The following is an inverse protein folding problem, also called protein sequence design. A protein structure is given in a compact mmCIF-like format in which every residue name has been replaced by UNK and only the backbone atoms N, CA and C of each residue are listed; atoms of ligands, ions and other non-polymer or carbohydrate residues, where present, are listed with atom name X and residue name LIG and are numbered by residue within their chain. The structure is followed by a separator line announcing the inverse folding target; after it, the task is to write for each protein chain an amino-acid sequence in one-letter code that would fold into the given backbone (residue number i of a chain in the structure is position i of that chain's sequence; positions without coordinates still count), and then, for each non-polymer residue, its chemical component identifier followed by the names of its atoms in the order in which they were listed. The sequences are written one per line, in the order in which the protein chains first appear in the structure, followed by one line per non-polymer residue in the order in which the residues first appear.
data_IF_493122787623
#
_entry.id   IF_493122787623
#
_cell.length_a   1.000
_cell.length_b   1.000
_cell.length_c   1.000
_cell.angle_alpha   90.00
_cell.angle_beta   90.00
_cell.angle_gamma   90.00
#
_symmetry.space_group_name_H-M   'P 1'
#
loop_
_entity.id
_entity.type
_entity.pdbx_description
1 polymer ?
#
# COMPACT_ATOMS: atom_id res chain seq x y z
N UNK A 1 10.93 96.77 28.64
CA UNK A 1 12.22 95.68 28.45
C UNK A 1 11.73 94.35 28.87
N UNK A 2 11.09 93.62 28.90
CA UNK A 2 10.83 91.93 29.29
C UNK A 2 11.31 90.95 28.45
N UNK A 3 11.95 90.17 28.74
CA UNK A 3 12.10 88.55 27.60
C UNK A 3 11.16 87.68 27.80
N UNK A 4 10.69 87.55 26.43
CA UNK A 4 9.78 86.28 26.38
C UNK A 4 10.48 85.44 25.78
N UNK A 5 11.05 83.91 27.31
CA UNK A 5 11.75 82.94 26.93
C UNK A 5 10.43 81.70 26.42
N UNK A 6 10.39 81.10 24.91
CA UNK A 6 9.41 80.40 24.42
C UNK A 6 10.03 79.54 24.72
N UNK A 7 9.27 78.33 25.33
CA UNK A 7 9.29 77.09 25.79
C UNK A 7 8.79 76.50 24.82
N UNK A 8 9.93 75.18 23.62
CA UNK A 8 9.16 74.58 22.83
C UNK A 8 9.12 73.10 23.55
N UNK A 9 8.03 73.03 23.44
CA UNK A 9 6.92 71.23 23.98
C UNK A 9 7.64 70.13 23.09
N UNK A 10 8.62 69.35 22.12
CA UNK A 10 8.79 68.43 21.39
C UNK A 10 7.69 67.76 21.95
N UNK A 11 6.42 67.71 21.18
CA UNK A 11 5.90 66.01 21.39
C UNK A 11 6.23 64.92 20.36
N UNK A 12 7.14 63.95 20.79
CA UNK A 12 7.80 63.10 20.26
C UNK A 12 6.18 61.74 20.11
N UNK A 13 5.82 61.82 19.06
CA UNK A 13 5.12 60.96 18.80
C UNK A 13 5.88 59.72 19.22
N UNK A 14 5.70 58.43 19.54
CA UNK A 14 6.34 57.52 19.75
C UNK A 14 5.33 56.16 19.01
N UNK A 15 5.55 56.90 17.33
CA UNK A 15 5.29 55.64 16.29
C UNK A 15 5.60 54.26 16.79
N UNK A 16 5.19 53.33 17.45
CA UNK A 16 5.00 52.21 17.75
C UNK A 16 5.28 51.31 16.16
N UNK A 17 6.10 51.46 15.22
CA UNK A 17 6.41 50.33 14.68
C UNK A 17 6.25 49.07 14.72
N UNK A 18 4.58 48.60 14.76
CA UNK A 18 4.12 46.93 14.71
C UNK A 18 5.00 46.65 13.97
N UNK A 19 6.36 45.93 14.00
CA UNK A 19 7.10 44.65 13.14
C UNK A 19 6.21 43.51 13.11
N UNK A 20 6.05 43.16 12.25
CA UNK A 20 5.25 41.81 12.05
C UNK A 20 6.34 40.90 12.03
N UNK A 21 5.69 40.16 13.50
CA UNK A 21 6.02 39.44 14.01
C UNK A 21 7.80 38.55 13.20
N UNK A 22 8.76 38.87 14.61
CA UNK A 22 9.39 37.88 14.96
C UNK A 22 8.35 36.41 15.16
N UNK A 23 8.16 35.62 14.37
CA UNK A 23 8.03 33.95 15.03
C UNK A 23 9.67 33.63 15.19
N UNK A 24 9.24 33.48 16.37
CA UNK A 24 10.05 32.69 17.27
C UNK A 24 10.01 31.11 16.61
N UNK A 25 11.14 30.55 15.79
CA UNK A 25 10.98 29.24 15.55
C UNK A 25 10.95 28.88 16.87
N UNK A 26 10.09 28.28 17.55
CA UNK A 26 10.67 27.45 18.42
C UNK A 26 11.52 26.41 18.08
N UNK A 27 12.39 26.29 18.70
CA UNK A 27 13.57 24.91 18.73
C UNK A 27 12.89 23.76 19.19
N UNK A 28 11.70 22.94 18.88
CA UNK A 28 11.26 21.88 19.45
C UNK A 28 11.85 20.97 19.56
N UNK A 29 13.22 20.69 18.46
CA UNK A 29 14.56 20.15 18.78
C UNK A 29 15.04 19.42 20.59
N UNK A 30 14.91 20.98 21.09
CA UNK A 30 15.32 20.60 22.03
C UNK A 30 15.03 19.73 23.69
N UNK A 31 13.74 19.49 23.29
CA UNK A 31 12.98 18.71 24.28
C UNK A 31 12.63 17.59 23.82
N UNK A 32 12.86 17.13 22.44
CA UNK A 32 12.83 15.39 21.63
C UNK A 32 13.65 14.77 22.29
N UNK A 33 12.96 13.37 22.70
CA UNK A 33 14.20 12.39 22.80
C UNK A 33 15.07 12.49 21.73
N UNK A 34 15.72 10.86 21.74
CA UNK A 34 16.61 10.43 20.60
C UNK A 34 15.36 9.92 19.63
N UNK A 35 15.23 10.68 18.31
CA UNK A 35 14.26 9.73 17.36
C UNK A 35 14.16 10.77 16.26
N UNK A 36 13.42 10.33 15.12
CA UNK A 36 13.08 10.52 14.12
C UNK A 36 11.69 11.24 14.22
N UNK A 37 11.90 12.68 13.46
CA UNK A 37 10.60 13.11 13.93
C UNK A 37 9.61 14.07 12.45
N UNK A 38 8.27 13.78 11.98
CA UNK A 38 7.42 14.84 11.47
C UNK A 38 7.13 16.29 12.28
N UNK A 39 7.64 17.35 11.52
CA UNK A 39 6.70 18.94 12.31
C UNK A 39 5.81 19.02 11.03
N UNK A 40 4.55 18.76 11.21
CA UNK A 40 3.54 19.74 9.65
C UNK A 40 3.21 20.67 10.73
N UNK A 41 4.07 21.42 10.00
CA UNK A 41 3.41 23.24 10.26
C UNK A 41 1.62 23.23 8.78
N UNK A 42 0.72 23.37 9.66
CA UNK A 42 -0.70 23.81 8.95
C UNK A 42 -1.14 25.12 9.30
N UNK A 43 -2.36 24.83 8.73
CA UNK A 43 -3.53 26.63 8.93
C UNK A 43 -3.46 26.18 10.23
N UNK A 44 -3.84 25.20 10.74
CA UNK A 44 -4.70 25.42 11.96
C UNK A 44 -3.55 25.43 13.39
N UNK A 45 -2.09 24.48 13.09
CA UNK A 45 -1.21 24.81 13.89
C UNK A 45 -0.03 23.60 13.45
N UNK A 46 0.65 23.45 14.39
CA UNK A 46 1.71 22.47 14.57
C UNK A 46 1.73 21.07 15.56
N UNK A 47 1.74 20.38 14.43
CA UNK A 47 1.80 18.88 14.59
C UNK A 47 2.73 17.96 14.60
N UNK A 48 3.24 17.84 15.58
CA UNK A 48 4.63 16.81 15.59
C UNK A 48 4.29 14.87 16.04
N UNK A 49 4.48 14.43 14.59
CA UNK A 49 4.81 12.78 14.77
C UNK A 49 6.44 12.51 15.20
N UNK A 50 6.56 11.23 16.42
CA UNK A 50 7.51 10.64 15.96
C UNK A 50 7.29 9.44 14.79
N UNK A 51 8.30 9.25 14.37
CA UNK A 51 8.68 7.84 13.14
C UNK A 51 9.12 6.93 13.21
N UNK A 52 8.10 5.79 13.25
CA UNK A 52 8.88 4.50 13.84
C UNK A 52 9.95 3.59 12.75
N UNK A 53 11.31 4.72 12.58
CA UNK A 53 12.00 4.18 11.17
C UNK A 53 12.92 3.12 11.20
N UNK A 54 12.80 2.74 12.65
CA UNK A 54 13.37 1.53 13.26
C UNK A 54 12.79 -0.02 12.82
N UNK A 55 10.91 0.09 13.34
CA UNK A 55 10.11 -0.88 12.97
C UNK A 55 10.02 -1.02 11.36
N UNK A 56 9.59 -0.08 10.40
CA UNK A 56 9.13 -0.12 9.62
C UNK A 56 9.78 1.32 8.45
N UNK A 57 10.84 0.67 8.61
CA UNK A 57 11.67 1.51 7.93
C UNK A 57 11.52 1.72 6.22
N UNK A 58 10.95 1.11 5.40
CA UNK A 58 10.88 1.46 4.04
C UNK A 58 9.49 2.67 3.86
N UNK A 59 8.64 2.64 5.09
CA UNK A 59 8.17 3.37 4.86
C UNK A 59 8.45 5.13 5.24
N UNK A 60 8.78 4.79 6.52
CA UNK A 60 9.99 6.01 6.85
C UNK A 60 10.85 6.83 5.95
N UNK A 61 11.50 5.89 5.00
CA UNK A 61 12.36 6.60 4.00
C UNK A 61 11.25 7.18 2.97
N UNK A 62 10.45 6.13 2.21
CA UNK A 62 9.41 6.70 1.69
C UNK A 62 8.81 8.36 1.87
N UNK A 63 8.29 8.36 3.33
CA UNK A 63 7.60 9.75 3.88
C UNK A 63 8.91 10.64 3.81
N UNK A 64 9.60 10.31 4.84
CA UNK A 64 10.93 11.32 4.71
C UNK A 64 11.62 11.58 3.69
N UNK A 65 11.71 10.74 2.50
CA UNK A 65 12.20 11.19 1.50
C UNK A 65 11.51 12.13 0.36
N UNK A 66 10.19 12.11 0.47
CA UNK A 66 9.33 12.59 -0.22
C UNK A 66 9.08 14.47 0.88
N UNK A 67 8.58 13.98 2.15
CA UNK A 67 8.80 15.13 3.07
C UNK A 67 10.24 16.12 2.42
N UNK A 68 11.41 16.01 2.49
CA UNK A 68 12.70 15.97 2.22
C UNK A 68 13.39 16.72 0.59
N UNK A 69 11.90 16.09 -0.58
CA UNK A 69 12.49 16.07 -1.98
C UNK A 69 14.00 15.19 -2.26
N UNK A 70 13.82 14.13 -1.43
CA UNK A 70 15.63 13.29 -1.85
C UNK A 70 14.90 11.91 -2.54
N UNK A 71 13.33 11.78 -2.77
CA UNK A 71 12.98 10.63 -3.29
C UNK A 71 11.93 11.04 -4.58
N UNK A 72 12.15 10.80 -5.55
CA UNK A 72 11.62 11.36 -6.90
C UNK A 72 10.31 11.17 -6.93
N UNK A 73 9.39 11.91 -7.21
CA UNK A 73 7.82 11.90 -7.73
C UNK A 73 7.58 12.20 -9.20
N UNK A 74 6.74 11.29 -10.16
CA UNK A 74 6.15 11.62 -11.41
C UNK A 74 5.09 13.20 -10.53
N UNK A 75 4.58 12.82 -10.17
CA UNK A 75 3.12 13.47 -10.15
C UNK A 75 3.20 15.57 -9.33
N UNK A 76 4.51 15.21 -8.61
CA UNK A 76 4.50 16.31 -7.70
C UNK A 76 6.01 16.89 -8.11
N UNK A 77 6.10 18.13 -8.87
CA UNK A 77 7.56 18.53 -9.15
C UNK A 77 8.34 19.41 -8.30
N UNK A 78 7.19 19.70 -7.62
CA UNK A 78 7.67 20.00 -6.22
C UNK A 78 8.96 19.83 -5.12
N UNK A 79 10.13 20.11 -5.20
CA UNK A 79 11.51 19.44 -4.52
C UNK A 79 11.05 18.93 -2.66
N UNK A 80 9.81 19.56 -1.99
CA UNK A 80 9.41 19.02 -1.15
C UNK A 80 7.98 18.64 -1.39
N UNK A 81 7.48 17.16 -1.05
CA UNK A 81 6.30 17.24 -2.12
C UNK A 81 4.98 17.55 -1.42
N UNK A 82 4.88 17.42 -0.14
CA UNK A 82 3.61 17.33 0.90
C UNK A 82 4.04 18.96 1.19
N UNK A 83 4.59 20.28 1.15
CA UNK A 83 4.65 21.80 1.07
C UNK A 83 3.25 22.02 -0.09
N UNK A 84 2.25 22.35 0.67
CA UNK A 84 1.13 23.12 0.26
C UNK A 84 -0.06 22.18 -0.02
N UNK A 85 -0.06 20.49 -0.06
CA UNK A 85 -0.85 19.63 0.20
C UNK A 85 -1.89 20.01 0.76
N UNK A 86 -2.72 20.07 0.58
CA UNK A 86 -4.57 19.62 1.59
C UNK A 86 -4.53 18.35 2.22
N UNK A 87 -5.33 18.12 3.16
CA UNK A 87 -6.66 17.33 3.80
C UNK A 87 -7.42 16.87 2.83
N UNK A 88 -7.51 16.40 2.07
CA UNK A 88 -8.23 16.27 0.67
C UNK A 88 -9.99 15.54 1.65
N UNK A 89 -9.63 14.82 2.81
CA UNK A 89 -10.68 14.09 3.30
C UNK A 89 -10.25 14.01 4.94
N UNK A 90 -11.81 14.58 5.56
CA UNK A 90 -11.58 14.42 7.33
C UNK A 90 -13.07 13.92 7.38
N UNK A 91 -12.94 13.35 8.37
CA UNK A 91 -14.10 12.14 8.50
C UNK A 91 -13.96 12.61 9.98
N UNK A 92 -14.96 13.27 10.74
CA UNK A 92 -14.86 13.87 12.10
C UNK A 92 -15.11 12.18 13.27
N UNK A 93 -14.04 12.15 14.39
CA UNK A 93 -14.49 10.36 15.01
C UNK A 93 -13.77 9.91 14.27
N UNK A 94 -12.96 9.66 13.33
CA UNK A 94 -12.39 8.41 12.45
C UNK A 94 -10.98 9.13 12.41
N UNK A 95 -10.38 10.11 11.45
CA UNK A 95 -9.17 10.13 10.67
C UNK A 95 -9.05 11.70 9.87
N UNK A 96 -8.20 12.23 9.40
CA UNK A 96 -7.59 13.12 8.97
C UNK A 96 -6.81 12.74 7.94
N UNK A 97 -6.89 13.14 6.09
CA UNK A 97 -6.18 12.16 5.47
C UNK A 97 -5.48 13.35 4.43
N UNK A 98 -4.35 13.29 4.22
CA UNK A 98 -3.45 13.97 3.21
C UNK A 98 -2.45 13.27 2.87
N UNK A 99 -1.54 14.05 1.97
CA UNK A 99 -0.35 13.19 0.92
C UNK A 99 -0.64 13.42 -0.81
N UNK A 100 -2.06 13.38 -1.07
CA UNK A 100 -2.50 13.43 -2.38
C UNK A 100 -1.92 14.58 -2.95
N UNK A 101 -1.44 15.05 -4.32
CA UNK A 101 -0.86 15.81 -4.86
C UNK A 101 -1.74 16.59 -5.55
N UNK A 102 -2.68 15.55 -5.97
CA UNK A 102 -4.37 15.80 -6.73
C UNK A 102 -5.09 16.64 -6.25
N UNK A 103 -5.42 16.36 -4.70
CA UNK A 103 -6.43 16.72 -3.86
C UNK A 103 -7.90 15.59 -4.15
N UNK A 104 -7.60 14.38 -4.52
CA UNK A 104 -9.08 14.33 -5.23
C UNK A 104 -9.29 12.69 -4.25
N UNK A 105 -8.04 12.16 -3.68
CA UNK A 105 -7.95 10.70 -3.05
C UNK A 105 -7.48 10.22 -3.94
N UNK A 106 -7.04 10.19 -5.08
CA UNK A 106 -6.49 9.26 -6.10
C UNK A 106 -5.23 9.53 -6.69
N UNK A 107 -4.56 10.68 -6.38
CA UNK A 107 -2.86 10.90 -6.65
C UNK A 107 -1.84 9.99 -5.56
N UNK A 108 -0.99 10.15 -6.11
CA UNK A 108 0.76 9.78 -5.31
C UNK A 108 1.54 9.92 -5.71
N UNK A 109 3.03 9.42 -5.43
CA UNK A 109 3.82 9.60 -6.11
C UNK A 109 4.32 9.18 -7.69
N UNK A 110 3.40 8.22 -8.04
CA UNK A 110 3.85 7.79 -9.11
C UNK A 110 4.66 6.61 -9.08
N UNK A 111 4.78 5.55 -8.05
CA UNK A 111 4.92 4.54 -7.62
C UNK A 111 4.13 4.17 -6.51
N UNK A 112 4.35 2.43 -6.04
CA UNK A 112 3.49 1.87 -5.02
C UNK A 112 4.67 1.00 -4.33
N UNK A 113 4.58 0.88 -2.86
CA UNK A 113 5.80 -0.18 -1.75
C UNK A 113 4.65 -0.62 -1.30
N UNK A 114 5.46 -1.78 -1.07
CA UNK A 114 4.36 -3.02 0.31
C UNK A 114 4.46 -2.50 1.39
N UNK A 115 3.47 -3.16 1.98
CA UNK A 115 3.18 -3.16 3.60
C UNK A 115 4.34 -3.18 4.47
N UNK A 116 4.27 -2.94 6.06
CA UNK A 116 5.37 -3.13 6.97
C UNK A 116 4.45 -3.13 8.30
N UNK A 117 3.79 -4.63 8.01
CA UNK A 117 2.66 -4.41 9.41
C UNK A 117 3.59 -4.62 10.24
N UNK A 118 3.61 -4.54 11.82
CA UNK A 118 4.05 -4.77 12.85
C UNK A 118 3.85 -5.18 13.78
N UNK A 119 3.43 -6.21 14.47
CA UNK A 119 2.58 -7.07 15.73
C UNK A 119 2.08 -6.09 16.88
N UNK A 120 3.02 -5.20 17.06
CA UNK A 120 3.13 -4.05 18.26
C UNK A 120 2.71 -2.56 17.95
N UNK A 121 2.64 -2.39 16.56
CA UNK A 121 1.96 -1.15 15.76
C UNK A 121 0.56 -1.14 15.85
N UNK A 122 0.11 -0.82 16.30
CA UNK A 122 -1.87 -0.67 16.05
C UNK A 122 -1.99 0.71 16.29
N UNK A 123 -3.63 0.71 15.49
CA UNK A 123 -4.26 1.55 15.67
C UNK A 123 -5.24 2.15 15.99
N UNK A 124 -4.17 2.18 17.98
CA UNK A 124 -5.02 1.42 19.37
C UNK A 124 -5.57 2.96 20.28
N UNK A 125 -5.30 4.09 19.57
CA UNK A 125 -5.27 5.25 20.22
C UNK A 125 -5.27 6.82 19.26
N UNK A 126 -5.77 7.58 19.66
CA UNK A 126 -5.43 9.24 18.75
C UNK A 126 -4.47 9.20 18.24
N UNK A 127 -4.17 10.03 17.18
CA UNK A 127 -2.98 10.38 17.16
C UNK A 127 -2.03 9.40 16.30
N UNK A 128 -2.54 8.40 15.85
CA UNK A 128 -2.00 7.39 15.22
C UNK A 128 -1.73 7.66 13.64
N UNK A 129 -0.50 7.62 13.50
CA UNK A 129 -0.07 8.23 11.55
C UNK A 129 0.68 6.64 10.59
N UNK A 130 -0.68 6.74 9.88
CA UNK A 130 -0.72 5.56 9.08
C UNK A 130 -0.74 5.74 7.40
N UNK A 131 0.01 4.58 6.88
CA UNK A 131 -0.31 4.72 5.23
C UNK A 131 -1.71 4.70 4.72
N UNK A 132 -2.57 5.00 4.38
CA UNK A 132 -3.51 5.05 3.14
C UNK A 132 -2.75 4.28 1.79
N UNK A 133 -4.10 3.29 2.03
CA UNK A 133 -3.48 2.72 0.49
C UNK A 133 -5.10 2.29 0.01
N UNK A 134 -4.78 1.51 -1.21
CA UNK A 134 -5.97 1.14 -2.44
C UNK A 134 -6.22 -0.62 -1.99
N UNK A 135 -5.59 -1.21 -0.69
CA UNK A 135 -5.25 -2.80 -1.29
C UNK A 135 -3.77 -3.17 -0.57
N UNK A 136 -3.46 -4.28 -0.44
CA UNK A 136 -2.13 -4.45 -0.17
C UNK A 136 -1.48 -4.04 -1.36
N UNK A 137 -0.48 -3.83 -0.30
CA UNK A 137 0.89 -3.47 -1.05
C UNK A 137 1.13 -2.30 -2.00
N UNK A 138 -0.23 -1.33 -2.04
CA UNK A 138 -0.12 -0.23 -2.54
C UNK A 138 -0.09 1.21 -1.97
N UNK A 139 1.04 1.04 -0.80
CA UNK A 139 1.42 2.37 -0.44
C UNK A 139 2.07 2.76 -1.40
N UNK A 140 1.62 4.80 -1.18
CA UNK A 140 2.34 5.81 -2.12
C UNK A 140 2.68 6.63 -0.89
N UNK A 141 1.88 8.33 -1.02
CA UNK A 141 2.63 9.06 -0.69
C UNK A 141 1.33 9.57 0.38
N UNK A 142 -0.15 8.96 0.09
CA UNK A 142 -1.27 9.05 0.96
C UNK A 142 -1.23 8.57 2.82
N UNK A 143 -1.17 9.59 3.22
CA UNK A 143 -1.24 8.90 4.77
C UNK A 143 -2.47 9.60 5.72
N UNK A 144 -2.72 9.00 6.41
CA UNK A 144 -3.81 9.59 7.49
C UNK A 144 -3.49 9.90 9.18
N UNK A 145 -4.11 10.63 9.77
CA UNK A 145 -4.23 10.43 11.62
C UNK A 145 -5.22 10.32 12.18
N UNK A 146 -5.12 9.51 13.04
CA UNK A 146 -6.83 8.89 13.93
C UNK A 146 -7.18 9.66 14.97
N UNK A 147 -8.70 10.30 14.84
CA UNK A 147 -8.69 10.68 15.52
C UNK A 147 -9.33 9.68 17.06
N UNK A 148 -9.47 8.45 17.04
CA UNK A 148 -9.45 7.77 17.83
C UNK A 148 -9.57 6.13 17.54
N UNK A 149 -8.99 5.49 18.56
CA UNK A 149 -8.83 3.43 17.57
C UNK A 149 -9.83 3.56 16.74
N UNK A 150 -8.82 2.98 15.44
CA UNK A 150 -9.43 1.81 14.90
C UNK A 150 -8.96 1.19 14.46
N UNK A 151 -9.44 -0.42 15.21
CA UNK A 151 -8.67 -1.62 15.04
C UNK A 151 -9.12 -2.70 13.84
N UNK A 152 -10.11 -2.23 13.82
CA UNK A 152 -10.75 -2.80 12.25
C UNK A 152 -9.51 -1.90 11.01
N UNK A 153 -8.60 -1.48 11.14
CA UNK A 153 -7.67 -1.35 10.04
C UNK A 153 -6.28 -1.58 10.55
N UNK A 154 -5.95 -2.70 11.48
CA UNK A 154 -4.88 -3.39 11.65
C UNK A 154 -4.70 -4.22 10.90
N UNK A 155 -3.80 -4.67 10.39
CA UNK A 155 -2.49 -5.52 9.55
C UNK A 155 -3.32 -5.01 7.95
N UNK A 156 -4.22 -4.00 7.89
CA UNK A 156 -4.26 -3.30 6.74
C UNK A 156 -3.46 -2.23 6.48
N UNK A 157 -3.47 -1.28 7.19
CA UNK A 157 -2.43 -0.32 6.87
C UNK A 157 -1.38 -0.18 7.70
N UNK A 158 -0.29 0.56 7.14
CA UNK A 158 1.14 0.74 7.79
C UNK A 158 1.04 1.90 8.93
N UNK A 159 0.88 1.44 10.42
CA UNK A 159 1.25 2.53 11.18
C UNK A 159 3.01 2.57 11.26
N UNK A 160 3.52 3.73 10.77
CA UNK A 160 4.74 4.19 11.15
C UNK A 160 5.20 5.61 12.20
N UNK A 161 4.20 6.26 13.05
CA UNK A 161 4.29 6.71 13.81
C UNK A 161 3.50 7.74 14.71
N UNK A 162 3.13 8.35 15.69
CA UNK A 162 2.23 8.84 16.35
C UNK A 162 2.32 10.20 16.59
N UNK A 163 1.37 10.99 16.58
CA UNK A 163 0.97 12.27 17.04
C UNK A 163 1.91 12.43 18.85
N UNK A 164 2.96 13.53 18.76
CA UNK A 164 3.35 13.38 20.47
C UNK A 164 3.03 14.99 20.81
N UNK A 165 2.57 15.73 19.60
CA UNK A 165 1.96 17.14 20.40
C UNK A 165 1.50 17.74 19.16
N UNK A 166 0.36 18.54 18.80
CA UNK A 166 -0.74 18.87 18.27
C UNK A 166 -2.30 17.81 18.09
N UNK A 167 -2.29 17.36 19.52
CA UNK A 167 -3.70 16.23 18.77
C UNK A 167 -4.60 17.18 18.55
N UNK A 168 -4.93 18.16 19.96
CA UNK A 168 -5.69 19.08 19.61
C UNK A 168 -5.91 20.13 17.69
N UNK A 169 -5.31 19.98 17.52
CA UNK A 169 -4.91 20.33 16.18
C UNK A 169 -5.64 19.30 15.33
N UNK A 170 -4.84 18.57 15.59
CA UNK A 170 -5.55 17.34 14.54
C UNK A 170 -7.27 16.86 14.45
N UNK A 171 -7.37 17.54 15.49
CA UNK A 171 -8.46 17.65 15.80
C UNK A 171 -9.55 18.65 15.06
N UNK A 172 -9.12 19.81 15.03
CA UNK A 172 -9.63 20.85 14.34
C UNK A 172 -9.27 21.16 12.72
N UNK A 173 -8.43 19.97 12.22
CA UNK A 173 -8.05 20.01 10.75
C UNK A 173 -10.29 19.88 10.41
N UNK A 174 -9.52 20.46 9.26
CA UNK A 174 -11.15 20.41 8.13
C UNK A 174 -10.43 19.94 6.89
N UNK A 175 -11.40 19.34 5.96
CA UNK A 175 -11.52 19.29 4.68
C UNK A 175 -10.67 20.76 3.54
N UNK A 176 -9.47 20.81 3.34
CA UNK A 176 -8.84 21.68 2.54
C UNK A 176 -8.05 22.24 3.48
N UNK A 177 -7.90 22.32 4.45
CA UNK A 177 -7.07 23.00 5.48
C UNK A 177 -5.58 22.38 4.62
N UNK A 178 -4.19 23.41 4.84
CA UNK A 178 -3.24 23.09 3.95
C UNK A 178 -2.33 22.56 5.42
N UNK A 179 -0.96 21.50 4.87
CA UNK A 179 0.04 21.17 5.00
C UNK A 179 1.30 22.88 4.24
N UNK A 180 1.33 23.28 5.36
CA UNK A 180 1.87 24.80 4.74
C UNK A 180 3.58 23.89 4.63
N UNK A 181 3.98 23.35 5.43
CA UNK A 181 5.17 22.69 5.23
C UNK A 181 5.48 21.56 6.42
N UNK A 182 6.09 20.60 5.79
CA UNK A 182 6.51 19.48 6.05
C UNK A 182 8.10 19.13 6.63
N UNK A 183 8.74 19.31 8.16
CA UNK A 183 10.02 19.27 8.33
C UNK A 183 10.20 17.95 8.74
N UNK A 184 11.25 17.41 8.64
CA UNK A 184 11.99 15.83 9.28
C UNK A 184 13.36 16.30 10.37
N UNK A 185 13.15 16.04 11.52
CA UNK A 185 13.86 16.69 12.97
C UNK A 185 14.23 15.38 13.00
N UNK A 186 15.61 15.28 12.88
CA UNK A 186 16.73 13.68 13.56
C UNK A 186 17.27 14.47 14.94
N UNK A 187 16.86 13.74 15.88
CA UNK A 187 17.57 14.13 17.20
C UNK A 187 18.50 12.75 18.00
N UNK A 188 19.64 12.92 17.90
CA UNK A 188 20.39 11.69 18.46
C UNK A 188 21.44 11.05 17.04
N UNK A 189 22.30 9.84 17.08
CA UNK A 189 23.36 10.03 16.18
C UNK A 189 22.80 8.75 15.27
N UNK A 190 21.65 7.69 15.64
CA UNK A 190 21.19 6.48 14.99
C UNK A 190 19.74 7.35 14.01
N UNK A 191 19.11 8.37 14.58
CA UNK A 191 18.24 9.30 13.83
C UNK A 191 18.82 9.99 12.64
N UNK A 192 20.27 10.37 12.78
CA UNK A 192 21.16 11.42 11.89
C UNK A 192 21.78 10.31 10.72
N UNK A 193 21.79 9.17 11.36
CA UNK A 193 22.63 8.40 10.23
C UNK A 193 21.18 8.15 9.69
N UNK A 194 19.87 7.45 9.93
CA UNK A 194 19.01 7.23 8.91
C UNK A 194 18.72 8.01 8.00
N UNK A 195 19.15 7.45 6.39
CA UNK A 195 19.16 7.88 5.27
C UNK A 195 17.77 7.82 4.46
N UNK A 196 17.48 8.95 4.09
CA UNK A 196 16.02 8.82 3.74
C UNK A 196 15.95 9.75 1.99
N UNK A 197 17.13 8.45 1.13
CA UNK A 197 17.01 9.10 0.14
C UNK A 197 17.24 8.09 -1.03
N UNK A 198 16.80 8.37 -2.39
CA UNK A 198 16.06 7.45 -3.30
C UNK A 198 17.30 6.17 -3.21
N UNK A 199 18.39 6.40 -2.95
CA UNK A 199 19.62 4.80 -3.09
C UNK A 199 19.07 4.33 -1.99
N UNK A 200 18.82 5.27 -1.15
CA UNK A 200 17.84 3.86 0.75
C UNK A 200 16.66 3.51 0.51
N UNK A 201 15.71 4.01 0.28
CA UNK A 201 14.83 3.36 -0.89
C UNK A 201 14.74 2.06 -1.46
N UNK A 202 15.75 2.25 -2.66
CA UNK A 202 15.84 1.33 -4.04
C UNK A 202 15.85 0.36 -3.18
N UNK A 203 17.47 0.41 -2.27
CA UNK A 203 17.94 -0.67 -1.63
C UNK A 203 16.83 -1.16 -0.69
N UNK A 204 16.09 -0.85 0.87
CA UNK A 204 14.86 -1.47 0.79
C UNK A 204 14.07 -2.19 -0.10
N UNK A 205 13.29 -1.70 -1.10
CA UNK A 205 12.52 -2.29 -2.05
C UNK A 205 13.54 -3.34 -2.40
N UNK A 206 14.92 -3.89 -3.01
CA UNK A 206 15.26 -4.91 -3.39
C UNK A 206 15.17 -5.47 -2.23
N UNK A 207 15.68 -5.68 -0.93
CA UNK A 207 15.35 -6.12 0.21
C UNK A 207 14.37 -6.97 -0.02
N UNK A 208 13.07 -6.33 0.38
CA UNK A 208 12.08 -6.54 0.40
C UNK A 208 11.28 -7.83 -0.83
N UNK A 209 11.90 -7.41 -1.82
CA UNK A 209 11.78 -8.35 -3.51
C UNK A 209 12.38 -9.27 -3.52
N UNK A 210 13.47 -9.35 -2.86
CA UNK A 210 14.30 -10.39 -2.48
C UNK A 210 14.24 -11.61 -1.75
N UNK A 211 13.50 -11.40 -0.66
CA UNK A 211 13.12 -11.72 0.43
C UNK A 211 11.87 -12.70 -0.02
N UNK A 212 10.68 -11.86 -0.60
CA UNK A 212 9.78 -12.32 -1.32
C UNK A 212 9.28 -13.44 -2.10
N UNK A 213 11.02 -13.13 -2.99
CA UNK A 213 11.32 -14.08 -3.73
C UNK A 213 11.61 -15.62 -3.47
N UNK A 214 12.33 -15.37 -2.56
CA UNK A 214 13.01 -16.44 -1.86
C UNK A 214 11.87 -17.48 -1.03
N UNK A 215 11.10 -16.86 -0.17
CA UNK A 215 9.65 -17.21 0.26
C UNK A 215 9.31 -17.87 -0.74
N UNK A 216 8.37 -17.11 -1.53
CA UNK A 216 7.53 -17.77 -3.52
C UNK A 216 9.09 -18.97 -3.75
N UNK A 217 9.99 -19.00 -3.58
CA UNK A 217 10.43 -19.97 -4.86
C UNK A 217 10.70 -21.32 -3.30
N UNK A 218 10.50 -20.93 -2.24
CA UNK A 218 10.26 -22.02 -1.04
C UNK A 218 8.52 -22.61 -1.15
N UNK A 219 7.88 -21.84 -1.38
CA UNK A 219 6.26 -22.15 -1.22
C UNK A 219 6.45 -22.71 -2.34
N UNK A 220 6.67 -22.62 -3.61
CA UNK A 220 6.58 -23.76 -4.60
C UNK A 220 7.14 -24.81 -4.65
N UNK A 221 8.73 -24.99 -4.36
CA UNK A 221 8.70 -26.40 -4.09
C UNK A 221 8.22 -27.33 -3.11
N UNK A 222 7.71 -26.25 -1.87
CA UNK A 222 6.58 -27.62 -1.26
C UNK A 222 5.76 -27.68 -2.32
N UNK A 223 4.95 -27.18 -2.92
CA UNK A 223 3.56 -26.86 -3.65
C UNK A 223 4.04 -28.42 -4.04
N UNK A 224 4.89 -28.10 -5.30
CA UNK A 224 5.60 -29.39 -6.03
C UNK A 224 5.72 -30.34 -5.60
N UNK A 225 6.23 -30.34 -4.23
CA UNK A 225 6.57 -31.91 -3.74
C UNK A 225 5.12 -32.58 -3.30
N UNK A 226 4.07 -31.77 -2.43
CA UNK A 226 3.20 -32.21 -2.43
C UNK A 226 2.37 -32.61 -3.51
N UNK A 227 2.19 -31.96 -4.44
CA UNK A 227 1.52 -32.32 -5.64
C UNK A 227 2.08 -33.52 -6.35
N UNK A 228 3.04 -33.85 -6.44
CA UNK A 228 3.63 -35.05 -7.43
C UNK A 228 3.58 -35.88 -6.21
N UNK A 229 3.63 -36.20 -4.82
CA UNK A 229 3.27 -36.71 -4.08
C UNK A 229 1.58 -37.31 -4.59
N UNK A 230 0.91 -36.88 -4.58
CA UNK A 230 -0.92 -36.90 -4.92
C UNK A 230 -0.75 -37.36 -6.68
N UNK A 231 0.17 -36.84 -7.13
CA UNK A 231 -0.32 -36.61 -8.57
C UNK A 231 1.15 -37.29 -9.46
N UNK A 232 1.72 -38.23 -9.34
CA UNK A 232 3.38 -38.73 -9.65
C UNK A 232 3.44 -38.35 -11.04
N UNK A 233 2.41 -38.60 -12.51
CA UNK A 233 2.46 -37.93 -13.67
C UNK A 233 2.24 -36.77 -13.98
N UNK A 234 2.27 -35.78 -12.91
CA UNK A 234 2.11 -34.49 -13.24
C UNK A 234 3.22 -33.95 -14.11
N UNK A 235 2.72 -33.18 -15.20
CA UNK A 235 3.60 -32.42 -15.85
C UNK A 235 3.58 -31.16 -15.38
N UNK A 236 4.59 -30.51 -15.28
CA UNK A 236 5.18 -28.67 -14.78
C UNK A 236 5.19 -27.81 -15.35
N UNK A 237 4.54 -26.96 -15.74
CA UNK A 237 5.25 -26.10 -16.52
C UNK A 237 5.42 -24.59 -16.03
N UNK A 238 6.23 -23.49 -17.10
CA UNK A 238 7.43 -22.44 -16.60
C UNK A 238 6.97 -21.82 -15.71
N UNK A 239 5.24 -21.72 -15.38
CA UNK A 239 5.10 -20.69 -14.61
C UNK A 239 4.53 -21.55 -12.90
N UNK A 240 4.79 -22.80 -13.20
CA UNK A 240 4.58 -23.57 -11.54
C UNK A 240 3.25 -23.91 -11.83
N UNK A 241 2.37 -23.82 -12.80
CA UNK A 241 1.25 -24.91 -13.16
C UNK A 241 1.01 -25.94 -12.87
N UNK A 242 1.03 -26.69 -12.57
CA UNK A 242 1.22 -28.45 -13.12
C UNK A 242 -0.34 -29.04 -13.48
N UNK A 243 -0.09 -30.29 -14.33
CA UNK A 243 -1.51 -30.49 -14.59
C UNK A 243 -0.95 -32.25 -15.23
N UNK A 244 -1.97 -33.10 -14.97
CA UNK A 244 -2.01 -34.55 -15.12
C UNK A 244 -3.39 -34.48 -16.70
N UNK A 245 -2.86 -35.14 -17.65
CA UNK A 245 -3.72 -35.53 -18.79
C UNK A 245 -4.41 -36.87 -18.67
N UNK A 246 -5.53 -36.45 -18.72
CA UNK A 246 -6.71 -37.97 -18.23
C UNK A 246 -7.52 -38.47 -19.26
N UNK A 247 -7.21 -37.38 -20.61
CA UNK A 247 -7.81 -37.85 -21.72
C UNK A 247 -7.13 -37.11 -22.90
N UNK A 248 -6.28 -37.60 -23.92
CA UNK A 248 -6.29 -36.84 -25.16
C UNK A 248 -7.09 -36.36 -25.94
N UNK A 249 -7.00 -35.29 -26.10
CA UNK A 249 -7.75 -34.51 -27.41
C UNK A 249 -6.90 -34.25 -29.00
N UNK A 250 -7.53 -33.89 -29.55
CA UNK A 250 -7.30 -34.04 -31.26
C UNK A 250 -7.10 -32.59 -31.99
N UNK A 251 -6.33 -32.31 -32.72
CA UNK A 251 -6.57 -31.09 -33.26
C UNK A 251 -5.35 -30.07 -32.79
N UNK A 252 -6.33 -28.52 -32.85
CA UNK A 252 -5.31 -27.37 -32.83
C UNK A 252 -5.86 -27.08 -31.09
N UNK A 253 -5.25 -26.49 -30.31
CA UNK A 253 -5.39 -25.81 -28.98
C UNK A 253 -6.06 -24.23 -29.34
N UNK A 254 -7.16 -23.98 -28.61
CA UNK A 254 -7.82 -22.92 -28.72
C UNK A 254 -6.71 -21.66 -28.94
N UNK A 255 -6.97 -20.96 -29.21
CA UNK A 255 -5.90 -19.14 -28.86
C UNK A 255 -6.59 -18.24 -28.00
N UNK A 256 -5.68 -16.95 -28.07
CA UNK A 256 -5.89 -16.46 -26.65
C UNK A 256 -7.49 -15.55 -27.16
N UNK A 257 -8.19 -15.36 -26.62
CA UNK A 257 -9.83 -15.33 -26.99
C UNK A 257 -10.73 -15.59 -27.21
N UNK A 258 -10.77 -16.69 -27.63
CA UNK A 258 -11.24 -18.14 -28.48
C UNK A 258 -12.45 -18.07 -27.28
N UNK A 259 -13.73 -18.52 -27.96
CA UNK A 259 -14.90 -19.27 -26.86
C UNK A 259 -14.88 -20.50 -26.71
N UNK A 260 -14.09 -20.81 -25.68
CA UNK A 260 -14.52 -22.19 -25.03
C UNK A 260 -15.80 -22.75 -24.57
N UNK A 261 -15.68 -23.90 -24.79
CA UNK A 261 -16.99 -24.76 -23.56
C UNK A 261 -15.97 -25.98 -23.46
N UNK A 262 -16.49 -25.72 -21.52
CA UNK A 262 -15.73 -26.72 -20.81
C UNK A 262 -16.81 -26.94 -19.62
N UNK A 263 -16.86 -28.46 -19.31
CA UNK A 263 -16.81 -29.15 -17.74
C UNK A 263 -15.84 -28.78 -17.28
N UNK A 264 -15.71 -28.23 -16.25
CA UNK A 264 -15.02 -28.38 -14.93
C UNK A 264 -15.77 -28.50 -13.67
N UNK A 265 -14.49 -29.16 -12.64
CA UNK A 265 -14.54 -28.72 -10.93
C UNK A 265 -13.40 -28.71 -10.74
N UNK A 266 -14.00 -27.32 -9.60
CA UNK A 266 -12.92 -26.60 -9.12
C UNK A 266 -12.99 -27.25 -7.41
N UNK A 267 -11.80 -27.44 -6.94
CA UNK A 267 -11.62 -28.14 -5.18
C UNK A 267 -10.57 -27.30 -4.68
N UNK A 268 -10.80 -27.53 -3.63
CA UNK A 268 -9.65 -27.41 -2.64
C UNK A 268 -9.06 -28.32 -2.37
N UNK A 269 -7.71 -28.34 -2.10
CA UNK A 269 -6.60 -29.24 -1.73
C UNK A 269 -7.09 -30.65 -0.59
N UNK A 270 -8.24 -30.37 0.46
CA UNK A 270 -8.65 -30.92 0.91
C UNK A 270 -9.87 -31.83 0.27
N UNK A 271 -10.04 -31.31 -1.30
CA UNK A 271 -11.10 -32.21 -2.16
C UNK A 271 -12.82 -31.53 -2.06
N UNK A 272 -12.42 -30.32 -0.87
CA UNK A 272 -14.27 -29.58 -1.20
C UNK A 272 -14.48 -28.84 -2.23
N UNK A 273 -15.24 -28.97 -2.80
CA UNK A 273 -15.53 -28.55 -4.44
C UNK A 273 -16.33 -27.28 -3.89
N UNK A 274 -15.69 -26.42 -4.50
CA UNK A 274 -16.34 -25.18 -4.45
C UNK A 274 -17.32 -24.42 -5.28
N UNK A 275 -16.87 -25.23 -6.66
CA UNK A 275 -17.66 -24.54 -7.84
C UNK A 275 -17.86 -26.11 -8.93
N UNK A 276 -18.69 -26.70 -9.46
CA UNK A 276 -18.95 -27.37 -10.62
C UNK A 276 -19.65 -27.09 -11.66
N UNK A 277 -19.85 -27.22 -13.15
CA UNK A 277 -20.65 -27.32 -14.14
C UNK A 277 -21.07 -28.63 -14.16
N UNK A 278 -20.44 -29.36 -13.73
CA UNK A 278 -21.26 -31.06 -14.04
C UNK A 278 -22.51 -31.00 -12.50
N UNK A 279 -22.37 -30.19 -11.68
CA UNK A 279 -23.66 -29.80 -11.21
C UNK A 279 -25.15 -29.13 -11.36
N UNK A 280 -24.42 -28.21 -12.23
CA UNK A 280 -25.24 -27.56 -13.15
C UNK A 280 -25.87 -28.54 -14.66
N UNK A 281 -25.21 -29.53 -14.78
CA UNK A 281 -26.06 -30.49 -15.38
C UNK A 281 -25.64 -30.02 -17.20
N UNK A 282 -24.89 -28.39 -17.51
CA UNK A 282 -24.56 -28.43 -18.39
C UNK A 282 -22.87 -27.66 -18.31
N UNK A 283 -22.30 -27.87 -19.55
CA UNK A 283 -20.87 -27.43 -19.76
C UNK A 283 -20.68 -25.65 -19.60
N UNK A 284 -19.72 -24.91 -19.56
CA UNK A 284 -19.85 -22.89 -19.35
C UNK A 284 -18.91 -22.81 -20.33
N UNK A 285 -19.42 -21.87 -21.35
CA UNK A 285 -18.77 -20.68 -22.17
C UNK A 285 -18.41 -20.13 -21.61
N UNK A 286 -16.95 -19.37 -22.20
CA UNK A 286 -15.87 -18.27 -21.85
C UNK A 286 -15.13 -18.42 -22.54
N UNK A 287 -14.70 -16.75 -22.60
CA UNK A 287 -13.55 -16.51 -23.85
C UNK A 287 -12.01 -17.05 -22.59
N UNK A 288 -11.38 -18.23 -23.17
CA UNK A 288 -9.71 -18.31 -22.91
C UNK A 288 -9.16 -17.13 -23.17
N UNK A 289 -8.21 -17.31 -21.91
CA UNK A 289 -6.64 -16.58 -21.75
C UNK A 289 -7.01 -14.84 -21.79
N UNK A 290 -7.92 -14.21 -21.16
CA UNK A 290 -8.55 -12.99 -21.07
C UNK A 290 -8.39 -12.50 -20.26
N UNK A 291 -8.73 -13.32 -18.94
CA UNK A 291 -8.49 -12.80 -17.27
C UNK A 291 -9.99 -12.91 -16.88
N UNK A 292 -10.67 -13.67 -17.71
CA UNK A 292 -12.11 -13.85 -16.96
C UNK A 292 -12.49 -14.87 -15.95
N UNK A 293 -11.02 -15.52 -15.82
CA UNK A 293 -10.98 -16.51 -14.73
C UNK A 293 -9.52 -16.17 -14.12
N UNK A 294 -9.14 -17.44 -13.28
CA UNK A 294 -7.65 -17.32 -12.63
C UNK A 294 -6.55 -17.48 -13.84
N UNK A 295 -5.85 -17.47 -13.39
CA UNK A 295 -4.19 -17.26 -14.53
C UNK A 295 -4.25 -19.03 -15.08
N UNK A 296 -4.19 -19.84 -13.61
CA UNK A 296 -3.73 -21.47 -13.76
C UNK A 296 -4.75 -21.95 -14.87
N UNK A 297 -6.02 -21.72 -14.80
CA UNK A 297 -6.85 -22.10 -15.68
C UNK A 297 -7.12 -21.45 -17.14
N UNK A 298 -6.78 -20.71 -17.36
CA UNK A 298 -6.56 -20.23 -18.54
C UNK A 298 -5.63 -20.38 -19.35
N UNK A 299 -4.11 -20.77 -18.34
CA UNK A 299 -3.02 -20.89 -19.16
C UNK A 299 -3.17 -22.83 -19.58
N UNK A 300 -3.96 -23.49 -18.59
CA UNK A 300 -4.47 -24.49 -18.57
C UNK A 300 -4.91 -24.94 -20.15
N UNK A 301 -6.23 -24.37 -20.41
CA UNK A 301 -7.22 -24.46 -21.25
C UNK A 301 -6.68 -24.23 -22.74
N UNK A 302 -5.97 -23.15 -22.51
CA UNK A 302 -4.67 -22.65 -23.92
C UNK A 302 -3.94 -23.64 -24.71
N UNK A 303 -3.84 -24.77 -23.63
CA UNK A 303 -2.79 -25.88 -23.99
C UNK A 303 -3.63 -27.33 -24.18
N UNK A 304 -5.21 -26.97 -23.84
CA UNK A 304 -5.38 -28.31 -24.29
C UNK A 304 -6.19 -28.22 -26.02
N UNK A 305 -6.07 -29.36 -26.20
CA UNK A 305 -7.14 -29.87 -27.58
C UNK A 305 -8.58 -30.24 -27.67
N UNK A 306 -8.99 -30.16 -28.52
CA UNK A 306 -10.42 -30.64 -28.15
C UNK A 306 -10.84 -31.72 -27.63
N UNK A 307 -11.88 -31.95 -27.18
CA UNK A 307 -12.00 -33.22 -26.18
C UNK A 307 -10.92 -34.11 -25.44
N UNK A 308 -10.08 -32.99 -24.65
CA UNK A 308 -9.20 -33.49 -23.94
C UNK A 308 -9.60 -33.20 -22.48
N UNK A 309 -9.05 -34.19 -21.15
CA UNK A 309 -9.36 -34.01 -20.24
C UNK A 309 -7.98 -33.68 -19.19
N UNK A 310 -7.81 -32.86 -18.33
CA UNK A 310 -6.74 -32.74 -17.57
C UNK A 310 -7.19 -31.98 -16.10
N UNK A 311 -6.41 -32.64 -15.38
CA UNK A 311 -6.86 -32.43 -13.97
C UNK A 311 -6.13 -31.07 -13.99
N UNK A 312 -5.46 -29.51 -13.06
CA UNK A 312 -5.21 -28.39 -13.12
C UNK A 312 -4.77 -28.33 -11.75
N UNK A 313 -3.16 -28.76 -11.27
CA UNK A 313 -2.75 -28.24 -10.40
C UNK A 313 -2.38 -27.02 -9.93
N UNK A 314 -3.10 -26.16 -9.26
CA UNK A 314 -3.01 -24.46 -9.76
C UNK A 314 -2.65 -23.99 -8.16
N UNK A 315 -1.46 -23.54 -7.76
CA UNK A 315 -0.95 -22.77 -6.99
C UNK A 315 -1.31 -21.64 -6.89
N UNK A 316 -1.76 -20.83 -5.46
CA UNK A 316 -2.70 -19.75 -5.49
C UNK A 316 -1.99 -18.74 -5.70
N UNK A 317 -1.02 -18.16 -5.98
CA UNK A 317 -0.42 -17.19 -7.21
C UNK A 317 -1.11 -17.22 -8.49
N UNK A 318 -1.77 -18.20 -9.15
CA UNK A 318 -2.08 -18.65 -10.48
C UNK A 318 -3.67 -18.45 -9.98
N UNK A 319 -4.37 -18.57 -9.12
CA UNK A 319 -5.56 -18.44 -8.68
C UNK A 319 -5.80 -17.34 -7.94
N UNK A 320 -6.54 -17.20 -6.82
CA UNK A 320 -7.26 -16.17 -6.08
C UNK A 320 -6.30 -15.13 -5.15
N UNK A 321 -5.07 -15.88 -5.24
CA UNK A 321 -3.81 -15.06 -5.03
C UNK A 321 -3.87 -14.89 -3.03
N UNK A 322 -2.88 -14.03 -2.69
CA UNK A 322 -3.26 -13.62 -1.00
C UNK A 322 -4.80 -13.47 -0.39
N UNK A 323 -5.32 -13.25 -1.43
CA UNK A 323 -6.87 -12.84 -0.33
C UNK A 323 -8.16 -14.03 -0.98
N UNK A 324 -7.60 -14.72 -1.22
CA UNK A 324 -8.38 -15.68 -2.15
C UNK A 324 -9.89 -15.17 -2.27
N UNK A 325 -11.30 -16.21 -2.42
CA UNK A 325 -12.17 -15.56 -2.75
C UNK A 325 -13.15 -15.46 -1.37
N UNK A 326 -13.87 -14.02 -1.43
CA UNK A 326 -14.40 -14.14 -0.30
C UNK A 326 -16.05 -15.32 0.66
N UNK A 327 -15.77 -15.66 1.23
CA UNK A 327 -16.64 -16.30 1.80
C UNK A 327 -16.57 -17.98 1.09
N UNK A 328 -15.55 -18.24 0.22
CA UNK A 328 -15.80 -19.52 -1.23
C UNK A 328 -14.35 -20.32 -0.71
N UNK A 329 -13.25 -19.15 -1.46
CA UNK A 329 -12.10 -19.72 -1.03
C UNK A 329 -11.13 -18.81 -0.20
N UNK A 330 -10.81 -19.29 0.90
CA UNK A 330 -9.44 -19.06 2.09
C UNK A 330 -8.70 -17.91 1.26
N UNK A 331 -7.69 -17.48 1.60
CA UNK A 331 -6.75 -16.78 1.21
C UNK A 331 -5.85 -17.99 1.59
N UNK A 332 -4.90 -17.51 0.34
CA UNK A 332 -3.45 -18.50 -0.48
C UNK A 332 -3.89 -19.86 -0.37
N UNK A 333 -5.51 -20.34 -1.00
CA UNK A 333 -5.64 -21.81 -1.19
C UNK A 333 -4.84 -22.06 -2.57
N UNK A 334 -4.00 -23.34 -2.12
CA UNK A 334 -4.17 -23.78 -3.96
C UNK A 334 -5.55 -24.67 -4.28
N UNK A 335 -5.26 -24.56 -5.49
CA UNK A 335 -6.55 -25.29 -6.04
C UNK A 335 -6.00 -26.31 -6.94
N UNK A 336 -7.34 -27.45 -7.51
CA UNK A 336 -7.35 -28.48 -8.03
C UNK A 336 -8.38 -28.30 -8.65
N UNK A 337 -8.24 -27.87 -10.75
CA UNK A 337 -9.58 -27.94 -11.32
C UNK A 337 -9.26 -29.61 -12.02
N UNK A 338 -10.59 -30.53 -11.96
CA UNK A 338 -10.55 -31.38 -13.33
C UNK A 338 -11.38 -30.38 -14.37
N UNK A 339 -11.02 -30.20 -15.92
CA UNK A 339 -11.34 -30.07 -16.60
C UNK A 339 -11.45 -30.58 -18.00
N UNK A 340 -12.39 -30.61 -19.12
CA UNK A 340 -12.64 -30.71 -20.09
C UNK A 340 -13.31 -29.70 -20.61
N UNK A 341 -12.03 -29.75 -22.16
CA UNK A 341 -12.33 -29.00 -23.15
C UNK A 341 -13.55 -29.52 -24.27
N UNK A 342 -14.95 -28.94 -24.45
CA UNK A 342 -15.33 -30.12 -24.95
C UNK A 342 -15.23 -29.53 -26.79
N UNK A 343 -15.44 -27.92 -27.14
CA UNK A 343 -15.31 -27.20 -28.07
C UNK A 343 -14.55 -26.13 -28.08
N UNK A 344 -14.29 -25.17 -28.83
CA UNK A 344 -13.79 -24.11 -29.19
C UNK A 344 -14.45 -23.53 -30.30
N UNK A 345 -14.59 -22.19 -30.25
CA UNK A 345 -14.79 -20.72 -31.55
C UNK A 345 -13.26 -19.90 -31.96
#
# INVERSE_FOLDING_TARGET
MFSIKRVLVILIFLCLLLTPGLVFSQDFSKNLKQGLYAHFDTTKGSIICVLYYKQTPITVINFAGLALGTIASKQNSSKKYYDGLIFHRVIKDFMIQGGDPTGTGRGGPGYKFPDEFVKELKHDSPGILSMANAGPGTNGSQFFITHKATPWLDNKHTVFGKVIKGLDVVNEIEKGDKINSLTIIRVGEDAKAFKTDQKSFDKAMSKITAKKEVERKKRMAKFETEMYLRYPDATKTKSGLMYVQLKKGSGPSPGPGAAVNVHYAGRLKDGKVFDSSYDRGKPVEFKAGVGQGIKGRDQGLLAMKKGEKRTLLIPYELAYGEQGYPKVIPPRSDLIFDVELIDFM
#
